data_IF_896221812496
#
_entry.id   IF_896221812496
#
_cell.length_a   1.000
_cell.length_b   1.000
_cell.length_c   1.000
_cell.angle_alpha   90.00
_cell.angle_beta   90.00
_cell.angle_gamma   90.00
#
_symmetry.space_group_name_H-M   'P 1'
#
loop_
_entity.id
_entity.type
_entity.pdbx_description
1 polymer ?
#
# COMPACT_ATOMS: atom_id res chain seq x y z
N UNK A 1 8.83 -26.62 9.19
CA UNK A 1 9.74 -26.14 8.41
C UNK A 1 9.51 -24.46 7.80
N UNK A 2 10.29 -24.13 7.81
CA UNK A 2 10.53 -22.62 6.97
C UNK A 2 11.31 -22.77 5.86
N UNK A 3 11.56 -22.16 4.42
CA UNK A 3 11.98 -22.24 3.62
C UNK A 3 12.05 -20.38 2.98
N UNK A 4 13.23 -19.96 3.13
CA UNK A 4 13.16 -18.21 3.32
C UNK A 4 14.17 -18.23 1.83
N UNK A 5 13.63 -17.31 0.74
CA UNK A 5 14.70 -17.34 -0.63
C UNK A 5 14.81 -15.65 -0.91
N UNK A 6 15.71 -15.07 -1.10
CA UNK A 6 15.71 -13.74 -1.28
C UNK A 6 15.82 -14.04 -2.98
N UNK A 7 15.25 -12.41 -3.48
CA UNK A 7 14.89 -12.19 -5.33
C UNK A 7 15.66 -10.97 -5.15
N UNK A 8 16.42 -10.86 -6.28
CA UNK A 8 16.54 -9.68 -7.06
C UNK A 8 15.38 -8.60 -7.71
N UNK A 9 15.65 -7.52 -7.25
CA UNK A 9 14.33 -6.62 -7.67
C UNK A 9 13.81 -7.02 -8.99
N UNK A 10 14.49 -7.75 -9.94
CA UNK A 10 14.09 -7.83 -11.52
C UNK A 10 13.47 -9.21 -11.72
N UNK A 11 13.40 -9.90 -10.31
CA UNK A 11 12.00 -11.60 -10.25
C UNK A 11 11.46 -11.06 -10.96
N UNK A 12 11.36 -11.93 -11.45
CA UNK A 12 9.55 -12.15 -11.98
C UNK A 12 8.34 -12.97 -10.54
N UNK A 13 8.23 -12.23 -9.68
CA UNK A 13 7.45 -12.78 -8.45
C UNK A 13 6.50 -13.65 -8.92
N UNK A 14 5.33 -13.06 -9.54
CA UNK A 14 4.22 -13.96 -10.02
C UNK A 14 4.88 -15.19 -10.01
N UNK A 15 5.26 -15.48 -11.57
CA UNK A 15 5.91 -17.07 -11.67
C UNK A 15 6.82 -17.56 -10.86
N UNK A 16 7.54 -16.85 -9.86
CA UNK A 16 8.18 -17.81 -9.04
C UNK A 16 6.96 -18.24 -7.85
N UNK A 17 6.03 -17.21 -7.70
CA UNK A 17 5.00 -17.90 -6.63
C UNK A 17 4.31 -18.79 -7.25
N UNK A 18 3.93 -19.12 -8.59
CA UNK A 18 3.00 -19.89 -9.19
C UNK A 18 3.79 -21.46 -9.19
N UNK A 19 5.44 -21.35 -9.50
CA UNK A 19 6.36 -22.55 -9.41
C UNK A 19 5.90 -22.83 -7.49
N UNK A 20 6.05 -22.02 -6.61
CA UNK A 20 6.05 -22.48 -5.26
C UNK A 20 4.73 -22.97 -5.10
N UNK A 21 3.66 -22.75 -5.70
CA UNK A 21 2.41 -23.44 -5.45
C UNK A 21 2.16 -24.80 -5.50
N UNK A 22 3.06 -25.29 -6.81
CA UNK A 22 2.76 -26.50 -7.57
C UNK A 22 3.38 -27.37 -6.50
N UNK A 23 4.44 -27.22 -5.18
CA UNK A 23 4.93 -28.40 -4.52
C UNK A 23 4.21 -28.91 -3.43
N UNK A 24 4.20 -30.43 -4.12
CA UNK A 24 3.25 -30.95 -2.55
C UNK A 24 4.34 -30.58 -1.55
N UNK A 25 3.47 -30.34 -0.35
CA UNK A 25 3.61 -30.17 1.10
C UNK A 25 3.86 -28.52 1.37
N UNK A 26 3.82 -27.80 0.44
CA UNK A 26 3.71 -26.21 0.46
C UNK A 26 2.58 -26.20 0.89
N UNK A 27 2.49 -25.52 2.55
CA UNK A 27 1.60 -24.84 2.95
C UNK A 27 0.97 -23.37 2.61
N UNK A 28 1.81 -22.58 2.54
CA UNK A 28 1.68 -21.09 2.15
C UNK A 28 2.91 -20.36 1.78
N UNK A 29 2.78 -19.65 1.07
CA UNK A 29 3.84 -18.80 0.58
C UNK A 29 3.55 -17.00 0.88
N UNK A 30 4.45 -16.37 1.06
CA UNK A 30 4.47 -14.88 1.95
C UNK A 30 5.48 -14.08 1.55
N UNK A 31 5.23 -13.02 0.75
CA UNK A 31 5.98 -12.05 0.11
C UNK A 31 6.64 -11.22 1.10
N UNK A 32 7.55 -10.56 1.46
CA UNK A 32 7.99 -9.58 1.74
C UNK A 32 8.79 -8.84 0.66
N UNK A 33 8.45 -7.28 0.18
CA UNK A 33 8.83 -6.59 -0.12
C UNK A 33 8.38 -5.85 -1.81
N UNK A 34 7.12 -6.51 -1.27
CA UNK A 34 5.67 -5.53 -2.44
C UNK A 34 5.83 -4.14 -1.12
N UNK A 35 6.09 -3.13 -1.69
CA UNK A 35 5.89 -1.67 -1.89
C UNK A 35 4.42 -1.60 -1.78
N UNK A 36 3.29 -1.82 -0.65
CA UNK A 36 1.92 -1.43 -1.26
C UNK A 36 1.47 -0.43 -2.30
N UNK A 37 1.23 -1.07 -3.13
CA UNK A 37 0.72 -0.42 -4.21
C UNK A 37 -0.63 -0.54 -3.86
N UNK A 38 -1.51 0.73 -2.98
CA UNK A 38 -2.92 1.26 -3.00
C UNK A 38 -3.17 1.18 -4.32
N UNK A 39 -4.10 0.74 -4.36
CA UNK A 39 -5.55 1.12 -5.34
C UNK A 39 -5.65 2.28 -5.24
N UNK A 40 -5.97 3.59 -5.85
CA UNK A 40 -6.44 4.80 -5.61
C UNK A 40 -7.88 4.65 -5.09
N UNK A 41 -8.62 3.43 -5.99
CA UNK A 41 -9.83 3.20 -5.55
C UNK A 41 -10.19 2.55 -3.98
N UNK A 42 -8.91 1.79 -3.34
CA UNK A 42 -9.10 1.81 -2.33
C UNK A 42 -8.83 3.40 -1.14
N UNK A 43 -7.51 3.83 -1.17
CA UNK A 43 -7.27 5.49 -0.83
C UNK A 43 -8.80 6.05 -0.99
N UNK A 44 -9.34 6.30 -1.82
CA UNK A 44 -10.96 6.93 -2.16
C UNK A 44 -11.85 6.81 -1.33
N UNK A 45 -11.90 5.35 -1.09
CA UNK A 45 -12.42 4.68 -0.17
C UNK A 45 -12.61 5.25 1.64
N UNK A 46 -11.29 5.31 1.97
CA UNK A 46 -10.48 5.68 3.30
C UNK A 46 -11.50 6.64 3.88
N UNK A 47 -11.58 6.52 4.79
CA UNK A 47 -12.58 7.67 5.81
C UNK A 47 -11.74 8.80 6.13
N UNK A 48 -10.61 8.41 6.20
CA UNK A 48 -9.53 9.65 6.57
C UNK A 48 -9.20 10.81 5.52
N UNK A 49 -8.85 9.48 3.80
CA UNK A 49 -9.20 10.88 2.74
C UNK A 49 -10.25 11.39 2.66
N UNK A 50 -11.36 11.02 3.05
CA UNK A 50 -13.08 11.78 3.00
C UNK A 50 -12.54 12.74 3.59
N UNK A 51 -12.36 12.76 5.32
CA UNK A 51 -12.45 13.91 5.88
C UNK A 51 -11.19 14.79 5.33
N UNK A 52 -10.01 14.76 4.97
CA UNK A 52 -8.69 15.82 4.16
C UNK A 52 -9.89 16.37 3.24
N UNK A 53 -10.09 15.95 2.29
CA UNK A 53 -11.01 16.46 1.23
C UNK A 53 -12.19 17.27 1.59
N UNK A 54 -12.88 16.90 2.23
CA UNK A 54 -14.29 17.62 3.17
C UNK A 54 -13.70 18.93 3.49
N UNK A 55 -12.50 19.06 4.77
CA UNK A 55 -11.41 19.82 5.06
C UNK A 55 -10.59 20.71 4.08
N UNK A 56 -10.46 20.27 3.30
CA UNK A 56 -9.59 21.18 2.07
C UNK A 56 -10.65 21.92 1.35
N UNK A 57 -11.47 21.35 0.85
CA UNK A 57 -12.61 22.21 0.09
C UNK A 57 -13.51 23.37 0.98
N UNK A 58 -13.71 23.26 2.45
CA UNK A 58 -14.02 24.17 3.24
C UNK A 58 -12.80 25.45 3.52
N UNK A 59 -11.87 25.15 3.37
CA UNK A 59 -10.42 26.06 2.98
C UNK A 59 -10.54 26.90 2.00
N UNK A 60 -10.46 26.31 0.53
CA UNK A 60 -10.71 26.78 -0.49
C UNK A 60 -11.65 27.78 0.16
N UNK A 61 -12.54 27.61 0.39
CA UNK A 61 -14.15 28.60 -0.31
C UNK A 61 -13.89 29.12 0.83
N UNK A 62 -12.61 29.33 2.07
CA UNK A 62 -12.75 30.30 2.68
C UNK A 62 -11.07 31.24 2.34
N UNK A 63 -10.77 30.91 1.33
CA UNK A 63 -9.48 31.44 0.72
C UNK A 63 -8.17 31.10 1.98
N UNK A 64 -8.43 30.14 2.45
CA UNK A 64 -7.26 29.21 3.73
C UNK A 64 -6.51 28.57 2.90
N UNK A 65 -5.17 28.31 3.40
CA UNK A 65 -4.26 27.71 2.75
C UNK A 65 -3.60 26.96 4.44
N UNK A 66 -3.49 25.81 4.09
CA UNK A 66 -3.00 25.05 5.51
C UNK A 66 -2.06 23.52 4.89
N UNK A 67 -0.87 23.99 5.26
CA UNK A 67 -0.05 22.27 4.77
C UNK A 67 -0.03 21.62 5.93
N UNK A 68 -0.61 20.30 5.19
CA UNK A 68 -0.49 19.24 6.28
C UNK A 68 0.79 18.62 6.20
N UNK A 69 0.38 17.69 7.61
CA UNK A 69 1.98 17.38 8.20
C UNK A 69 2.16 15.87 7.51
N UNK A 70 3.50 15.64 7.61
CA UNK A 70 4.02 14.37 6.95
C UNK A 70 3.31 12.95 7.32
N UNK A 71 3.03 13.43 8.94
CA UNK A 71 2.52 11.81 9.31
C UNK A 71 1.15 11.81 8.68
N UNK A 72 0.20 13.48 8.58
CA UNK A 72 -1.27 12.98 8.03
C UNK A 72 -1.06 12.14 6.58
N UNK A 73 -0.12 12.67 6.01
CA UNK A 73 0.09 12.13 4.33
C UNK A 73 0.41 10.57 4.56
N UNK A 74 1.25 10.06 5.53
CA UNK A 74 1.62 9.00 5.89
C UNK A 74 0.63 8.13 6.04
N UNK A 75 -0.52 8.71 7.17
CA UNK A 75 -1.86 8.23 7.13
C UNK A 75 -2.60 7.65 6.24
N UNK A 76 -2.57 8.38 5.38
CA UNK A 76 -3.80 8.65 4.61
C UNK A 76 -3.35 7.72 2.69
N UNK A 77 -1.62 8.04 2.99
CA UNK A 77 -0.72 7.09 1.96
C UNK A 77 -0.43 5.55 2.66
N UNK A 78 -0.62 5.87 3.97
CA UNK A 78 0.09 4.74 4.69
C UNK A 78 1.32 4.52 3.94
N UNK A 79 2.06 5.24 3.78
CA UNK A 79 3.50 5.29 2.63
C UNK A 79 4.27 4.96 4.17
N UNK A 80 4.86 3.54 4.31
CA UNK A 80 5.36 2.76 5.49
C UNK A 80 6.81 2.56 4.26
#
# INVERSE_FOLDING_TARGET
>A
MEITIKLEDNADVSFIKKLLTQIKGVKSIDVSGEAKNYSWEEIKRSEEFGKVMEKSRKQIKNGEFVAHSQELMDSIFRIK
#
